data_IF_294583098973
#
_entry.id   IF_294583098973
#
_cell.length_a   1.000
_cell.length_b   1.000
_cell.length_c   1.000
_cell.angle_alpha   90.00
_cell.angle_beta   90.00
_cell.angle_gamma   90.00
#
_symmetry.space_group_name_H-M   'P 1'
#
loop_
_entity.id
_entity.type
_entity.pdbx_description
1 polymer ?
#
# COMPACT_ATOMS: atom_id res chain seq x y z
N UNK A 1 38.17 47.58 -42.35
CA UNK A 1 37.12 46.85 -42.92
C UNK A 1 37.29 45.87 -41.63
N UNK A 2 36.23 46.04 -40.73
CA UNK A 2 35.93 45.84 -39.16
C UNK A 2 35.19 44.03 -39.91
N UNK A 3 36.02 43.07 -38.72
CA UNK A 3 35.56 41.83 -39.59
C UNK A 3 34.39 41.42 -38.50
N UNK A 4 33.19 41.62 -38.82
CA UNK A 4 32.16 41.69 -38.15
C UNK A 4 32.23 39.64 -38.15
N UNK A 5 32.51 39.10 -37.19
CA UNK A 5 32.92 37.35 -37.04
C UNK A 5 31.56 37.89 -36.53
N UNK A 6 30.22 36.61 -37.55
CA UNK A 6 29.48 36.07 -37.05
C UNK A 6 29.30 35.29 -35.66
N UNK A 7 28.71 36.65 -34.28
CA UNK A 7 28.26 35.96 -33.25
C UNK A 7 27.77 34.34 -33.26
N UNK A 8 28.73 33.99 -33.19
CA UNK A 8 28.21 31.93 -33.20
C UNK A 8 27.17 32.26 -31.94
N UNK A 9 25.47 32.29 -33.20
CA UNK A 9 24.43 32.06 -32.34
C UNK A 9 24.58 31.07 -31.04
N UNK A 10 24.26 31.37 -30.23
CA UNK A 10 24.30 30.34 -28.59
C UNK A 10 22.85 30.07 -29.21
N UNK A 11 22.59 29.32 -29.90
CA UNK A 11 21.15 28.27 -29.93
C UNK A 11 21.01 27.91 -28.37
N UNK A 12 19.96 28.64 -27.94
CA UNK A 12 19.33 28.51 -25.91
C UNK A 12 19.51 26.80 -26.34
N UNK A 13 20.58 26.51 -25.00
CA UNK A 13 20.70 25.44 -24.66
C UNK A 13 19.06 25.08 -24.19
N UNK A 14 18.21 23.38 -24.62
CA UNK A 14 17.35 23.11 -23.60
C UNK A 14 17.61 22.34 -22.75
N UNK A 15 17.02 22.32 -21.95
CA UNK A 15 16.82 21.61 -20.26
C UNK A 15 17.23 20.55 -20.44
N UNK A 16 16.91 19.68 -21.86
CA UNK A 16 17.69 18.22 -21.69
C UNK A 16 18.88 18.28 -22.44
N UNK A 17 19.63 19.35 -23.08
CA UNK A 17 20.66 19.16 -23.61
C UNK A 17 21.71 19.41 -21.96
N UNK A 18 21.20 20.43 -20.90
CA UNK A 18 21.76 20.93 -20.03
C UNK A 18 21.97 20.45 -19.11
N UNK A 19 21.25 18.85 -18.67
CA UNK A 19 20.96 17.70 -17.96
C UNK A 19 22.40 16.79 -18.31
N UNK A 20 22.11 16.57 -19.73
CA UNK A 20 22.74 15.38 -20.67
C UNK A 20 24.26 15.80 -20.15
N UNK A 21 24.63 16.88 -20.63
CA UNK A 21 25.94 17.46 -20.27
C UNK A 21 26.48 17.38 -19.21
N UNK A 22 25.73 18.10 -18.00
CA UNK A 22 26.03 17.82 -16.42
C UNK A 22 26.12 16.06 -16.37
N UNK A 23 25.54 15.55 -16.58
CA UNK A 23 25.52 13.88 -16.35
C UNK A 23 26.73 13.48 -17.13
N UNK A 24 27.05 13.95 -18.47
CA UNK A 24 28.31 13.48 -18.81
C UNK A 24 29.47 13.60 -18.06
N UNK A 25 29.57 15.44 -17.94
CA UNK A 25 30.52 15.68 -17.25
C UNK A 25 31.26 15.21 -15.77
N UNK A 26 29.82 14.49 -15.37
CA UNK A 26 30.52 13.59 -13.87
C UNK A 26 30.17 11.95 -14.50
N UNK A 27 30.45 11.55 -15.54
CA UNK A 27 30.46 10.22 -15.95
C UNK A 27 29.48 9.20 -15.46
N UNK A 28 28.23 9.70 -15.28
CA UNK A 28 27.00 9.56 -14.78
C UNK A 28 26.20 8.30 -15.71
N UNK A 29 25.76 7.55 -15.81
CA UNK A 29 25.10 6.72 -16.58
C UNK A 29 23.61 6.86 -16.28
N UNK A 30 22.87 7.15 -17.71
CA UNK A 30 21.26 7.32 -17.69
C UNK A 30 20.62 6.37 -16.80
N UNK A 31 20.92 5.30 -16.34
CA UNK A 31 20.68 4.20 -15.12
C UNK A 31 21.10 4.53 -13.89
N UNK A 32 22.30 5.15 -13.80
CA UNK A 32 22.38 5.91 -11.96
C UNK A 32 21.54 7.09 -11.66
N UNK A 33 21.18 8.06 -12.75
CA UNK A 33 20.41 8.99 -12.39
C UNK A 33 19.23 8.38 -12.41
N UNK A 34 18.84 7.39 -13.56
CA UNK A 34 17.52 6.81 -12.94
C UNK A 34 17.41 6.27 -11.45
N UNK A 35 17.71 5.59 -11.15
CA UNK A 35 18.11 5.28 -9.30
C UNK A 35 17.96 5.90 -8.71
N UNK A 36 18.86 7.00 -8.48
CA UNK A 36 19.13 8.53 -7.92
C UNK A 36 17.33 8.93 -7.42
N UNK A 37 16.97 9.60 -8.62
CA UNK A 37 15.68 10.45 -9.14
C UNK A 37 14.29 9.64 -9.06
N UNK A 38 14.26 8.03 -9.00
CA UNK A 38 13.31 6.99 -9.07
C UNK A 38 12.74 7.13 -10.35
N UNK A 39 13.34 7.26 -11.06
CA UNK A 39 12.37 7.07 -12.76
C UNK A 39 12.82 6.38 -12.77
N UNK A 40 12.23 5.73 -14.31
CA UNK A 40 12.92 4.65 -15.22
C UNK A 40 13.87 5.24 -16.06
N UNK A 41 14.55 4.40 -16.61
CA UNK A 41 15.28 4.65 -18.05
C UNK A 41 14.82 5.54 -19.25
N UNK A 42 13.91 5.04 -19.62
CA UNK A 42 13.61 5.72 -20.50
C UNK A 42 13.05 7.17 -19.89
N UNK A 43 12.02 7.52 -19.11
CA UNK A 43 11.85 9.10 -18.54
C UNK A 43 13.70 9.38 -18.34
N UNK A 44 14.39 9.21 -18.23
CA UNK A 44 15.23 9.85 -17.72
C UNK A 44 16.19 10.19 -19.67
N UNK A 45 15.65 8.99 -20.40
CA UNK A 45 16.26 9.87 -22.21
C UNK A 45 15.59 10.42 -22.60
N UNK A 46 13.77 10.44 -22.47
CA UNK A 46 12.60 11.35 -22.57
C UNK A 46 13.52 12.77 -21.84
N UNK A 47 13.25 13.10 -20.72
CA UNK A 47 14.54 14.21 -20.37
C UNK A 47 15.03 15.00 -21.38
N UNK A 48 16.56 13.64 -21.30
CA UNK A 48 17.33 14.42 -22.24
C UNK A 48 17.13 15.04 -23.41
N UNK A 49 15.94 14.31 -24.04
CA UNK A 49 16.18 14.58 -25.37
C UNK A 49 14.76 15.66 -25.33
N UNK A 50 14.18 16.14 -24.28
CA UNK A 50 13.40 17.35 -24.48
C UNK A 50 11.67 16.53 -24.82
N UNK A 51 11.19 14.85 -25.02
CA UNK A 51 10.21 14.82 -25.35
C UNK A 51 9.35 14.23 -23.88
N UNK A 52 8.25 15.26 -23.96
CA UNK A 52 7.24 15.18 -22.68
C UNK A 52 5.45 14.39 -23.27
N UNK A 53 5.67 14.39 -24.63
CA UNK A 53 5.00 13.69 -25.20
C UNK A 53 3.88 12.37 -24.43
N UNK A 54 4.68 12.01 -23.63
CA UNK A 54 3.85 10.96 -23.03
C UNK A 54 3.60 11.25 -21.42
N UNK A 55 3.90 12.28 -20.86
CA UNK A 55 3.59 12.96 -19.41
C UNK A 55 1.90 13.13 -19.40
N UNK A 56 1.08 12.61 -18.46
CA UNK A 56 0.12 12.72 -17.81
C UNK A 56 -0.09 14.17 -17.49
N UNK A 57 1.07 15.01 -17.27
CA UNK A 57 0.48 16.58 -16.39
C UNK A 57 2.13 16.82 -16.25
N UNK A 58 2.57 18.27 -16.88
CA UNK A 58 3.31 19.15 -17.18
C UNK A 58 4.01 18.91 -15.21
N UNK A 59 3.47 19.21 -14.77
CA UNK A 59 3.88 19.41 -13.09
C UNK A 59 4.72 18.34 -12.94
N UNK A 60 4.68 17.23 -13.10
CA UNK A 60 5.52 16.11 -12.67
C UNK A 60 7.16 16.16 -13.78
N UNK A 61 6.85 16.52 -14.76
CA UNK A 61 8.18 17.32 -15.35
C UNK A 61 8.65 17.92 -14.88
N UNK A 62 8.62 19.50 -14.51
CA UNK A 62 9.00 20.26 -13.43
C UNK A 62 9.72 19.50 -12.17
N UNK A 63 9.06 18.71 -11.79
CA UNK A 63 9.73 17.97 -10.60
C UNK A 63 10.99 17.30 -10.66
N UNK A 64 10.26 16.92 -12.12
CA UNK A 64 11.79 15.72 -12.51
C UNK A 64 12.81 16.60 -12.77
N UNK A 65 12.76 17.46 -13.45
CA UNK A 65 13.88 18.18 -13.92
C UNK A 65 15.02 19.08 -13.00
N UNK A 66 14.04 19.37 -12.01
CA UNK A 66 14.27 19.74 -10.74
C UNK A 66 15.23 18.79 -9.74
N UNK A 67 14.66 17.67 -9.74
CA UNK A 67 15.45 17.06 -9.15
C UNK A 67 16.56 16.28 -9.94
N UNK A 68 16.46 15.90 -11.09
CA UNK A 68 17.92 15.72 -12.10
C UNK A 68 18.80 16.76 -11.95
N UNK A 69 18.28 18.16 -11.81
CA UNK A 69 19.34 19.19 -11.85
C UNK A 69 20.34 19.02 -10.38
N UNK A 70 19.66 18.94 -9.40
CA UNK A 70 19.79 18.82 -8.02
C UNK A 70 21.29 17.49 -8.12
N UNK A 71 20.62 16.43 -8.93
CA UNK A 71 21.73 15.36 -8.64
C UNK A 71 22.74 15.23 -9.64
N UNK A 72 22.53 15.86 -10.90
CA UNK A 72 23.99 16.21 -11.53
C UNK A 72 24.93 17.62 -10.88
N UNK A 73 24.22 18.24 -10.01
CA UNK A 73 24.76 19.66 -9.51
C UNK A 73 24.64 21.17 -10.22
N UNK A 74 23.60 21.41 -11.04
CA UNK A 74 23.55 22.51 -11.32
C UNK A 74 22.36 23.18 -11.07
N UNK A 75 22.24 24.23 -11.57
CA UNK A 75 21.19 25.07 -11.03
C UNK A 75 19.71 25.04 -11.48
N UNK A 76 18.80 24.67 -10.60
CA UNK A 76 17.69 23.86 -10.92
C UNK A 76 16.66 25.08 -11.63
N UNK A 77 17.19 26.38 -11.46
CA UNK A 77 16.23 27.49 -11.69
C UNK A 77 16.71 27.76 -13.07
N UNK A 78 18.92 27.58 -13.26
CA UNK A 78 18.71 27.59 -14.96
C UNK A 78 17.77 26.74 -16.35
N UNK A 79 17.73 25.51 -15.48
CA UNK A 79 17.05 24.36 -15.82
C UNK A 79 15.49 24.55 -16.31
N UNK A 80 15.18 25.33 -15.38
CA UNK A 80 13.38 26.12 -15.68
C UNK A 80 13.51 26.96 -16.37
N UNK A 81 14.26 27.93 -16.31
CA UNK A 81 14.38 29.10 -17.68
C UNK A 81 14.41 28.76 -18.37
N UNK A 82 15.17 27.81 -19.04
CA UNK A 82 15.17 27.07 -20.26
C UNK A 82 14.22 25.99 -20.77
N UNK A 83 13.36 25.31 -19.79
CA UNK A 83 11.71 24.76 -19.72
C UNK A 83 10.93 26.22 -20.13
N UNK A 84 11.09 26.83 -19.52
CA UNK A 84 9.81 27.46 -19.63
C UNK A 84 10.09 28.95 -20.68
N UNK A 85 11.09 28.33 -21.62
CA UNK A 85 11.61 29.43 -22.65
C UNK A 85 10.77 28.15 -23.82
N UNK A 86 10.61 27.22 -23.45
CA UNK A 86 9.75 26.17 -24.70
C UNK A 86 8.15 26.53 -24.71
N UNK A 87 7.63 27.14 -23.80
CA UNK A 87 6.38 27.51 -24.17
C UNK A 87 5.23 26.27 -24.03
N UNK A 88 5.86 25.05 -23.62
CA UNK A 88 4.72 23.95 -23.19
C UNK A 88 3.28 23.98 -22.54
N UNK A 89 3.41 25.26 -21.87
CA UNK A 89 1.89 24.98 -20.54
C UNK A 89 0.89 25.46 -21.76
N UNK A 90 0.85 26.08 -22.58
CA UNK A 90 -0.23 26.28 -23.38
C UNK A 90 -0.27 24.79 -24.47
N UNK A 91 0.55 24.21 -24.77
CA UNK A 91 0.54 22.80 -25.25
C UNK A 91 -0.60 22.05 -24.45
N UNK A 92 0.46 22.22 -23.39
CA UNK A 92 -0.37 20.84 -22.14
C UNK A 92 -2.00 21.47 -22.06
N UNK A 93 -1.96 22.79 -21.62
CA UNK A 93 -3.39 23.02 -21.58
C UNK A 93 -4.83 22.88 -22.54
N UNK A 94 -4.23 22.72 -24.04
CA UNK A 94 -4.69 22.59 -24.73
C UNK A 94 -5.37 20.86 -25.58
N UNK A 95 -4.16 20.22 -24.57
CA UNK A 95 -4.01 18.51 -24.97
C UNK A 95 -5.33 17.60 -24.04
N UNK A 96 -4.81 18.74 -22.44
CA UNK A 96 -6.14 18.03 -21.63
C UNK A 96 -7.49 18.84 -22.05
N UNK A 97 -7.80 20.02 -22.85
CA UNK A 97 -8.63 20.60 -22.62
C UNK A 97 -9.27 19.75 -23.98
N UNK A 98 -8.96 19.05 -24.72
CA UNK A 98 -9.17 18.42 -26.04
C UNK A 98 -9.60 16.69 -25.08
N UNK A 99 -8.71 16.30 -24.38
CA UNK A 99 -8.97 14.91 -23.83
C UNK A 99 -10.39 15.33 -22.75
N UNK A 100 -10.88 16.50 -22.07
CA UNK A 100 -11.93 16.49 -21.11
C UNK A 100 -12.84 16.71 -22.27
N UNK A 101 -12.59 17.12 -23.93
CA UNK A 101 -13.97 16.49 -24.02
C UNK A 101 -15.08 15.23 -24.30
N UNK A 102 -16.59 15.43 -24.31
CA UNK A 102 -17.15 14.22 -23.53
C UNK A 102 -16.75 13.56 -25.14
N UNK A 103 -15.67 12.57 -25.18
CA UNK A 103 -16.29 11.65 -26.16
C UNK A 103 -17.30 10.72 -26.12
N UNK A 104 -18.35 10.85 -26.99
CA UNK A 104 -19.27 9.78 -26.83
C UNK A 104 -18.63 8.34 -27.12
N UNK A 105 -18.65 8.25 -25.88
CA UNK A 105 -18.23 6.78 -26.06
C UNK A 105 -18.71 5.30 -26.59
N UNK A 106 -17.87 4.97 -28.04
CA UNK A 106 -18.01 3.63 -28.18
C UNK A 106 -16.86 2.94 -27.26
N UNK A 107 -17.34 1.90 -26.28
CA UNK A 107 -16.55 1.32 -24.90
C UNK A 107 -15.10 1.10 -25.70
N UNK A 108 -14.24 1.08 -24.97
CA UNK A 108 -13.08 -0.22 -25.27
C UNK A 108 -12.69 -0.27 -23.55
N UNK A 109 -12.73 -1.34 -23.00
CA UNK A 109 -12.31 -0.82 -21.62
C UNK A 109 -11.28 -1.89 -21.31
N UNK A 110 -10.92 -0.37 -21.11
CA UNK A 110 -9.43 -0.28 -20.23
C UNK A 110 -9.70 -0.70 -18.85
N UNK A 111 -9.63 -1.78 -18.27
CA UNK A 111 -9.37 -2.31 -16.90
C UNK A 111 -8.39 -1.33 -15.93
N UNK A 112 -9.14 -0.47 -15.84
CA UNK A 112 -8.70 0.33 -14.14
C UNK A 112 -8.72 -0.54 -13.13
N UNK A 113 -7.41 -0.51 -13.01
CA UNK A 113 -7.24 -1.04 -11.12
C UNK A 113 -8.05 -0.46 -10.17
N UNK A 114 -9.32 -1.24 -9.68
CA UNK A 114 -10.45 -0.68 -8.49
C UNK A 114 -9.83 0.14 -7.37
N UNK A 115 -10.48 1.04 -7.68
CA UNK A 115 -10.06 2.23 -6.49
C UNK A 115 -11.81 2.10 -6.16
N UNK A 116 -11.74 1.41 -5.25
CA UNK A 116 -12.64 1.29 -4.33
C UNK A 116 -12.90 2.42 -3.44
N UNK A 117 -13.89 3.07 -4.44
CA UNK A 117 -14.70 4.22 -3.52
C UNK A 117 -15.67 3.96 -3.16
N UNK A 118 -14.97 3.47 -1.91
CA UNK A 118 -16.26 3.28 -0.24
C UNK A 118 -17.09 4.60 -0.32
N UNK A 119 -17.93 5.00 -0.38
CA UNK A 119 -18.97 6.10 -0.56
C UNK A 119 -18.97 6.17 1.12
N UNK A 120 -18.26 7.12 1.38
CA UNK A 120 -18.23 7.37 3.19
C UNK A 120 -19.24 7.54 3.52
N UNK A 121 -20.84 7.93 2.95
CA UNK A 121 -22.28 8.28 3.16
C UNK A 121 -22.54 6.87 3.37
N UNK A 122 -21.89 5.52 2.90
CA UNK A 122 -22.14 4.07 2.91
C UNK A 122 -21.55 3.65 4.33
N UNK A 123 -20.26 3.80 4.44
CA UNK A 123 -19.96 3.10 5.96
C UNK A 123 -20.55 3.80 6.85
N UNK A 124 -21.00 5.08 6.80
CA UNK A 124 -21.89 5.88 7.62
C UNK A 124 -23.02 5.00 8.20
N UNK A 125 -24.12 4.77 7.40
CA UNK A 125 -24.80 4.19 7.66
C UNK A 125 -24.63 2.35 7.96
N UNK A 126 -23.98 1.79 7.36
CA UNK A 126 -23.29 0.43 7.99
C UNK A 126 -23.25 0.29 9.18
N UNK A 127 -22.40 1.34 9.55
CA UNK A 127 -21.54 1.61 11.27
C UNK A 127 -23.22 1.67 12.11
N UNK A 128 -23.90 2.63 11.59
CA UNK A 128 -25.25 3.26 12.59
C UNK A 128 -25.98 1.97 12.06
N UNK A 129 -26.41 0.99 11.42
CA UNK A 129 -27.19 -0.11 11.65
C UNK A 129 -25.96 -1.25 12.17
N UNK A 130 -25.08 -1.54 12.10
CA UNK A 130 -24.33 -2.12 13.06
C UNK A 130 -24.62 -1.79 14.72
N UNK A 131 -24.69 -0.81 15.28
CA UNK A 131 -24.89 -0.29 16.53
C UNK A 131 -26.43 -0.45 17.00
N UNK A 132 -27.43 -0.02 16.05
CA UNK A 132 -28.49 -0.57 16.54
C UNK A 132 -28.59 -2.23 16.22
N UNK A 133 -28.48 -3.15 15.61
CA UNK A 133 -28.14 -4.39 15.90
C UNK A 133 -28.19 -5.01 17.28
N UNK A 134 -26.63 -4.27 17.71
CA UNK A 134 -26.00 -4.22 18.76
C UNK A 134 -26.98 -4.15 19.81
N UNK A 135 -27.60 -2.87 19.91
CA UNK A 135 -28.64 -2.64 20.96
C UNK A 135 -29.44 -3.60 21.23
N UNK A 136 -30.49 -3.51 20.04
CA UNK A 136 -31.53 -4.69 19.71
C UNK A 136 -30.90 -6.14 20.62
N UNK A 137 -29.79 -6.69 19.92
CA UNK A 137 -29.72 -8.23 20.37
C UNK A 137 -29.56 -8.34 21.83
N UNK A 138 -29.07 -6.93 22.83
CA UNK A 138 -28.85 -7.09 24.07
C UNK A 138 -29.91 -6.82 25.03
N UNK A 139 -30.76 -5.91 24.66
CA UNK A 139 -32.18 -5.33 24.67
C UNK A 139 -32.91 -7.37 24.69
N UNK A 140 -32.99 -8.03 23.71
CA UNK A 140 -33.48 -9.10 23.24
C UNK A 140 -33.28 -10.05 24.29
N UNK A 141 -31.40 -10.03 24.73
CA UNK A 141 -31.12 -11.46 25.58
C UNK A 141 -31.58 -10.90 26.97
N UNK A 142 -31.75 -9.53 27.27
CA UNK A 142 -32.29 -8.74 28.71
C UNK A 142 -33.84 -9.88 28.89
N UNK A 143 -34.70 -10.42 27.79
CA UNK A 143 -36.11 -10.91 28.03
C UNK A 143 -35.46 -12.19 28.55
N UNK A 144 -34.66 -12.91 27.53
CA UNK A 144 -34.32 -14.10 28.09
C UNK A 144 -34.16 -14.28 29.52
N UNK A 145 -33.58 -13.56 30.26
CA UNK A 145 -33.06 -14.39 31.41
C UNK A 145 -34.35 -14.22 32.57
N UNK A 146 -35.95 -13.70 31.90
CA UNK A 146 -36.77 -13.97 33.07
C UNK A 146 -37.49 -15.56 33.15
N UNK A 147 -37.15 -16.32 32.23
CA UNK A 147 -37.98 -17.61 32.01
C UNK A 147 -37.43 -18.61 33.10
N UNK A 148 -35.48 -18.27 33.99
CA UNK A 148 -35.12 -19.03 34.71
C UNK A 148 -35.56 -19.16 36.02
N UNK A 149 -35.92 -17.90 36.77
CA UNK A 149 -36.40 -18.12 38.11
C UNK A 149 -38.03 -18.22 38.47
N UNK A 150 -38.86 -18.49 37.62
CA UNK A 150 -40.37 -19.34 37.70
C UNK A 150 -39.86 -20.96 38.45
N UNK A 151 -38.70 -21.55 37.78
CA UNK A 151 -38.49 -22.95 38.21
C UNK A 151 -38.11 -23.37 39.26
N UNK A 152 -37.55 -22.43 40.29
CA UNK A 152 -36.97 -22.59 41.42
C UNK A 152 -38.56 -22.22 42.61
N UNK A 153 -39.32 -21.51 42.53
CA UNK A 153 -40.23 -21.39 43.58
C UNK A 153 -41.30 -22.54 43.49
N UNK A 154 -41.64 -23.43 42.47
CA UNK A 154 -42.12 -24.30 42.57
C UNK A 154 -41.68 -25.37 43.56
N UNK A 155 -40.40 -25.34 44.04
CA UNK A 155 -39.16 -26.72 44.58
C UNK A 155 -39.33 -26.39 45.62
N UNK A 156 -39.28 -24.50 46.02
CA UNK A 156 -39.23 -24.45 47.95
C UNK A 156 -40.86 -24.73 48.11
N UNK A 157 -41.80 -24.51 47.94
CA UNK A 157 -43.32 -24.52 48.19
C UNK A 157 -43.92 -26.03 48.32
N UNK A 158 -43.39 -26.92 48.17
CA UNK A 158 -43.75 -28.41 48.54
C UNK A 158 -43.34 -28.63 49.65
N UNK A 159 -45.01 -28.89 50.47
CA UNK A 159 -45.45 -29.42 51.94
C UNK A 159 -44.77 -30.59 52.07
N UNK A 160 -43.55 -30.39 53.11
CA UNK A 160 -42.99 -31.83 53.42
C UNK A 160 -44.36 -32.25 54.88
N UNK A 161 -44.65 -33.02 53.87
CA UNK A 161 -45.98 -34.21 54.68
C UNK A 161 -45.24 -35.57 54.18
N UNK A 162 -44.51 -36.15 55.61
CA UNK A 162 -44.84 -37.16 56.29
C UNK A 162 -43.28 -38.42 55.35
N UNK A 163 -42.81 -38.92 57.01
CA UNK A 163 -41.61 -40.19 57.10
C UNK A 163 -42.25 -41.21 57.11
N UNK A 164 -41.59 -42.65 56.71
CA UNK A 164 -40.68 -42.83 57.41
C UNK A 164 -39.18 -43.41 56.98
N UNK A 165 -38.31 -43.73 57.84
CA UNK A 165 -36.84 -43.69 57.97
C UNK A 165 -36.90 -45.54 57.26
N UNK A 166 -35.44 -45.22 55.99
CA UNK A 166 -35.26 -46.71 56.10
C UNK A 166 -33.54 -46.50 55.74
N UNK A 167 -32.99 -46.69 56.88
CA UNK A 167 -31.23 -46.57 56.57
C UNK A 167 -31.20 -48.21 56.17
N UNK A 168 -30.53 -47.46 54.78
CA UNK A 168 -29.25 -49.03 54.18
C UNK A 168 -27.85 -47.91 53.97
N UNK A 169 -27.17 -47.83 54.46
CA UNK A 169 -25.33 -47.90 54.31
C UNK A 169 -25.00 -47.70 52.66
N UNK A 170 -24.52 -46.69 52.29
CA UNK A 170 -23.14 -46.62 51.38
C UNK A 170 -23.08 -47.79 50.79
N UNK A 171 -22.58 -47.44 49.26
CA UNK A 171 -21.83 -48.16 48.23
C UNK A 171 -21.38 -46.73 46.92
N UNK A 172 -20.15 -46.97 47.28
CA UNK A 172 -19.33 -46.95 46.06
C UNK A 172 -19.16 -45.31 44.69
N UNK A 173 -18.44 -44.02 45.37
CA UNK A 173 -17.80 -43.36 44.68
C UNK A 173 -17.07 -44.02 43.64
N UNK A 174 -17.01 -44.35 42.44
CA UNK A 174 -16.57 -44.34 41.12
C UNK A 174 -15.85 -43.35 40.24
N UNK A 175 -14.94 -42.57 40.78
CA UNK A 175 -14.49 -41.32 39.64
C UNK A 175 -13.05 -41.69 39.10
N UNK A 176 -13.13 -41.87 37.55
CA UNK A 176 -12.60 -42.29 37.12
C UNK A 176 -12.20 -41.18 35.80
N UNK A 177 -11.15 -40.25 36.52
CA UNK A 177 -10.71 -39.77 35.25
C UNK A 177 -9.63 -38.29 35.41
N UNK A 178 -8.69 -39.13 35.12
CA UNK A 178 -7.79 -38.68 34.24
C UNK A 178 -6.70 -37.30 34.84
N UNK A 179 -5.94 -37.09 35.30
CA UNK A 179 -4.73 -36.05 35.09
C UNK A 179 -3.63 -36.25 35.11
N UNK A 180 -2.87 -37.14 34.09
CA UNK A 180 -1.17 -36.89 34.39
C UNK A 180 -0.32 -35.98 34.17
N UNK A 181 0.09 -34.81 34.50
CA UNK A 181 0.95 -33.89 33.89
C UNK A 181 2.40 -35.04 34.72
N UNK A 182 3.60 -34.47 33.00
CA UNK A 182 4.63 -35.37 33.84
C UNK A 182 5.24 -33.94 32.47
N UNK A 183 5.79 -33.21 33.98
CA UNK A 183 7.24 -32.52 33.18
C UNK A 183 8.70 -32.83 33.72
N UNK A 184 9.46 -33.56 33.37
CA UNK A 184 11.02 -33.84 33.58
C UNK A 184 11.60 -33.94 32.46
N UNK A 185 12.48 -32.71 32.14
CA UNK A 185 13.77 -33.06 31.70
C UNK A 185 14.87 -33.73 30.23
N UNK A 186 15.62 -33.54 29.41
CA UNK A 186 16.47 -33.58 28.45
C UNK A 186 17.26 -34.71 29.21
N UNK A 187 18.26 -35.33 28.48
CA UNK A 187 19.00 -34.85 26.85
C UNK A 187 19.54 -35.93 26.04
N UNK A 188 18.86 -36.25 24.59
CA UNK A 188 20.18 -36.85 23.96
C UNK A 188 20.51 -36.29 22.49
N UNK A 189 21.42 -36.89 22.41
CA UNK A 189 22.22 -36.17 20.89
C UNK A 189 21.61 -36.32 19.58
N UNK A 190 21.32 -35.37 18.80
CA UNK A 190 21.54 -35.45 17.27
C UNK A 190 22.69 -34.62 16.57
N UNK A 191 23.57 -35.36 16.35
CA UNK A 191 25.02 -34.90 15.19
C UNK A 191 24.21 -34.23 14.25
N UNK A 192 24.59 -33.13 13.88
CA UNK A 192 24.28 -32.64 12.77
C UNK A 192 26.17 -32.84 11.56
N UNK A 193 25.90 -33.29 10.45
CA UNK A 193 26.50 -33.65 9.19
C UNK A 193 26.49 -32.52 8.28
N UNK A 194 27.64 -31.22 8.30
CA UNK A 194 27.97 -30.49 7.43
C UNK A 194 27.93 -31.42 6.16
N UNK A 195 27.51 -30.74 4.66
CA UNK A 195 27.63 -31.22 3.53
C UNK A 195 28.39 -30.11 2.92
N UNK A 196 29.51 -29.64 2.72
CA UNK A 196 29.98 -28.66 1.92
C UNK A 196 30.39 -29.52 0.89
N UNK A 197 29.75 -29.24 -0.55
CA UNK A 197 30.20 -29.74 -1.75
C UNK A 197 31.07 -28.27 -2.43
N UNK A 198 32.09 -28.38 -2.72
CA UNK A 198 32.76 -27.96 -3.74
C UNK A 198 33.05 -28.95 -4.78
N UNK A 199 32.94 -28.38 -6.14
CA UNK A 199 33.20 -28.53 -7.09
C UNK A 199 34.57 -27.29 -8.02
N UNK A 200 35.41 -27.57 -7.84
CA UNK A 200 36.35 -26.78 -8.76
C UNK A 200 36.37 -27.62 -10.16
N UNK A 201 36.62 -26.67 -11.34
CA UNK A 201 37.80 -27.10 -12.37
C UNK A 201 37.70 -28.17 -13.49
N UNK A 202 37.62 -27.55 -14.41
CA UNK A 202 38.07 -28.05 -15.62
C UNK A 202 37.57 -27.90 -16.67
N UNK A 203 37.22 -27.63 -18.19
CA UNK A 203 38.72 -27.22 -18.61
C UNK A 203 37.79 -26.53 -19.70
#
# INVERSE_FOLDING_TARGET
>A
MEINLPRSDSAAKTPGILLREARQAKNLQQSDVAKEIRLSIQWVKDLEQDDYSHVPALIYVRGYLRGYARYVGISPDEVMAAFDEMGLEEEFERVKAEVERPVKHHAVPVVLRSKRMINGKMVRWVTVILLVALIVSVGVWWQGKKHILGQLQSVISSPQENLPLKQTSVNSVNTNKTINTNLTEQPTAIKYKNKITFSGTNH
#
